data_IF_554930589754
#
_entry.id   IF_554930589754
#
_cell.length_a   1.000
_cell.length_b   1.000
_cell.length_c   1.000
_cell.angle_alpha   90.00
_cell.angle_beta   90.00
_cell.angle_gamma   90.00
#
_symmetry.space_group_name_H-M   'P 1'
#
loop_
_entity.id
_entity.type
_entity.pdbx_description
1 polymer ?
#
# COMPACT_ATOMS: atom_id res chain seq x y z
N UNK A 1 -9.72 -12.65 -26.69
CA UNK A 1 -9.77 -12.16 -25.64
C UNK A 1 -8.73 -11.38 -25.34
N UNK A 2 -8.23 -9.98 -24.88
CA UNK A 2 -7.19 -9.15 -24.17
C UNK A 2 -7.09 -9.65 -22.93
N UNK A 3 -5.73 -10.73 -22.56
CA UNK A 3 -5.09 -10.03 -21.54
C UNK A 3 -5.40 -9.77 -20.61
N UNK A 4 -5.91 -10.29 -19.32
CA UNK A 4 -6.77 -8.98 -18.26
C UNK A 4 -5.25 -8.63 -17.54
N UNK A 5 -5.36 -7.10 -17.35
CA UNK A 5 -4.16 -6.41 -16.94
C UNK A 5 -3.96 -6.46 -15.27
N UNK A 6 -2.96 -6.55 -14.65
CA UNK A 6 -3.10 -6.92 -13.13
C UNK A 6 -3.00 -5.51 -12.04
N UNK A 7 -3.64 -5.67 -11.05
CA UNK A 7 -3.70 -5.04 -10.00
C UNK A 7 -2.42 -5.37 -8.87
N UNK A 8 -1.42 -4.71 -8.99
CA UNK A 8 -0.26 -4.72 -8.28
C UNK A 8 0.22 -4.29 -7.17
N UNK A 9 0.02 -4.12 -5.84
CA UNK A 9 -0.33 -3.68 -4.30
C UNK A 9 1.32 -3.86 -3.60
N UNK A 10 1.96 -2.35 -2.96
CA UNK A 10 3.16 -2.37 -1.94
C UNK A 10 2.24 -2.15 -0.91
N UNK A 11 2.68 -2.34 -0.14
CA UNK A 11 2.09 -3.02 1.78
C UNK A 11 3.59 -2.91 2.28
N UNK A 12 3.22 -2.82 3.41
CA UNK A 12 4.38 -2.32 4.50
C UNK A 12 4.03 -1.12 5.48
N UNK A 13 4.58 -1.01 6.66
CA UNK A 13 5.05 0.21 7.18
C UNK A 13 6.07 1.64 6.62
N UNK A 14 6.11 2.29 7.60
CA UNK A 14 6.89 3.63 7.09
C UNK A 14 8.03 3.70 6.94
N UNK A 15 8.97 4.05 5.77
CA UNK A 15 10.49 3.58 5.98
C UNK A 15 10.98 1.88 5.39
N UNK A 16 9.80 1.53 5.09
CA UNK A 16 9.93 -0.02 4.44
C UNK A 16 10.50 -0.09 3.04
N UNK A 17 10.83 0.77 2.10
CA UNK A 17 11.01 0.83 0.82
C UNK A 17 9.98 1.01 -0.14
N UNK A 18 8.85 0.66 -0.09
CA UNK A 18 8.06 0.48 -1.01
C UNK A 18 8.03 1.57 -1.96
N UNK A 19 8.20 2.92 -1.76
CA UNK A 19 8.17 3.74 -3.05
C UNK A 19 9.51 3.33 -3.64
N UNK A 20 10.17 3.40 -3.21
CA UNK A 20 11.77 2.80 -4.25
C UNK A 20 11.27 1.77 -4.97
N UNK A 21 10.99 0.73 -4.49
CA UNK A 21 10.86 -0.71 -5.46
C UNK A 21 9.46 -0.30 -6.29
N UNK A 22 8.34 0.63 -6.15
CA UNK A 22 8.01 1.15 -6.80
C UNK A 22 8.16 1.76 -8.24
N UNK A 23 8.84 3.12 -7.55
CA UNK A 23 9.43 3.81 -9.02
C UNK A 23 10.65 3.15 -9.57
N UNK A 24 11.13 2.12 -9.08
CA UNK A 24 12.06 1.18 -9.86
C UNK A 24 10.71 0.45 -10.81
N UNK A 25 9.70 -0.27 -10.67
CA UNK A 25 8.81 -1.01 -11.52
C UNK A 25 8.43 0.05 -12.69
N UNK A 26 7.94 1.13 -11.93
CA UNK A 26 7.64 2.69 -13.30
C UNK A 26 8.57 2.59 -14.45
N UNK A 27 9.60 3.09 -14.10
CA UNK A 27 10.64 3.46 -14.78
C UNK A 27 11.06 2.16 -15.98
N UNK A 28 10.99 0.95 -15.23
CA UNK A 28 11.09 -0.24 -15.81
C UNK A 28 10.07 -0.64 -17.14
N UNK A 29 8.81 0.03 -16.49
CA UNK A 29 7.41 0.13 -17.87
C UNK A 29 7.37 0.79 -18.46
N UNK A 30 8.01 2.35 -18.03
CA UNK A 30 8.13 3.22 -18.89
C UNK A 30 9.59 3.06 -20.45
N UNK A 31 10.25 2.33 -19.28
CA UNK A 31 11.32 1.27 -20.71
C UNK A 31 10.88 0.81 -21.56
N UNK A 32 9.72 -0.10 -21.24
CA UNK A 32 9.34 -1.35 -22.02
C UNK A 32 8.18 -0.64 -23.13
N UNK A 33 7.81 0.45 -22.58
CA UNK A 33 6.43 1.33 -23.26
C UNK A 33 5.27 0.37 -22.96
N UNK A 34 5.65 -0.38 -21.41
CA UNK A 34 3.96 -1.03 -21.10
C UNK A 34 2.84 0.06 -20.31
N UNK A 35 1.95 0.13 -20.77
CA UNK A 35 0.94 0.88 -20.28
C UNK A 35 0.67 0.13 -18.94
N UNK A 36 0.81 1.33 -17.69
CA UNK A 36 0.32 1.47 -16.47
C UNK A 36 -0.11 2.57 -15.78
N UNK A 37 -1.01 2.24 -14.76
CA UNK A 37 -1.17 3.83 -13.51
C UNK A 37 -0.51 3.48 -12.27
N UNK A 38 -0.11 4.63 -11.82
CA UNK A 38 0.61 4.77 -10.67
C UNK A 38 -0.37 5.35 -9.42
N UNK A 39 -0.87 5.15 -8.71
CA UNK A 39 -1.86 5.48 -7.25
C UNK A 39 -1.35 4.94 -6.11
N UNK A 40 -1.48 6.25 -4.79
CA UNK A 40 -1.22 5.90 -3.64
C UNK A 40 -2.62 6.19 -2.49
N UNK A 41 -2.34 5.39 -1.73
CA UNK A 41 -3.52 5.25 -0.92
C UNK A 41 -3.05 6.09 0.38
N UNK A 42 -3.68 6.83 1.30
CA UNK A 42 -4.75 7.81 0.62
C UNK A 42 -3.88 8.79 -0.34
N UNK A 43 -4.65 9.55 -1.14
CA UNK A 43 -4.29 9.90 -2.29
C UNK A 43 -4.46 9.36 -3.65
N UNK A 44 -4.11 10.32 -4.66
CA UNK A 44 -4.05 9.51 -5.82
C UNK A 44 -5.00 10.33 -6.77
N UNK A 45 -6.19 10.85 -6.63
CA UNK A 45 -6.28 11.99 -7.43
C UNK A 45 -6.99 13.42 -6.39
N UNK A 46 -7.86 13.95 -7.27
CA UNK A 46 -7.85 15.53 -6.31
C UNK A 46 -8.64 15.40 -4.97
N UNK A 47 -9.95 14.73 -5.24
CA UNK A 47 -10.66 14.67 -3.97
C UNK A 47 -10.04 14.02 -2.58
N UNK A 48 -8.82 12.72 -3.07
CA UNK A 48 -8.17 11.82 -2.24
C UNK A 48 -7.16 12.44 -2.11
N UNK A 49 -6.91 13.63 -2.66
CA UNK A 49 -5.40 14.51 -2.10
C UNK A 49 -6.17 15.34 -0.89
N UNK A 50 -7.02 15.73 -1.52
CA UNK A 50 -7.79 16.87 -0.52
C UNK A 50 -7.94 16.43 0.93
N UNK A 51 -8.31 15.01 1.09
CA UNK A 51 -8.98 14.33 2.03
C UNK A 51 -7.70 13.20 3.12
N UNK A 52 -6.23 13.52 1.98
CA UNK A 52 -5.26 13.11 2.65
C UNK A 52 -4.22 13.95 3.10
N UNK A 53 -4.39 15.19 2.83
CA UNK A 53 -4.12 16.03 3.83
C UNK A 53 -4.64 16.79 4.97
N UNK A 54 -5.66 16.02 5.16
CA UNK A 54 -6.09 15.96 6.70
C UNK A 54 -5.93 15.01 7.67
N UNK A 55 -5.92 13.97 6.58
CA UNK A 55 -5.69 12.43 7.42
C UNK A 55 -3.72 12.98 8.10
N UNK A 56 -2.43 13.37 6.89
CA UNK A 56 -1.64 13.20 7.42
C UNK A 56 -1.06 14.69 7.98
N UNK A 57 -1.76 15.93 8.34
CA UNK A 57 -1.39 17.27 8.87
C UNK A 57 -1.33 16.90 10.18
N UNK A 58 -0.35 17.30 10.65
CA UNK A 58 0.41 16.66 12.32
C UNK A 58 -0.64 17.88 13.12
N UNK A 59 -0.92 18.94 13.00
CA UNK A 59 -1.82 19.75 13.90
C UNK A 59 -3.48 18.94 14.39
N UNK A 60 -4.01 18.12 13.68
CA UNK A 60 -5.21 17.32 12.97
C UNK A 60 -5.09 15.93 14.12
N UNK A 61 -6.04 16.03 15.44
CA UNK A 61 -6.14 14.82 16.34
C UNK A 61 -7.18 13.90 16.01
N UNK A 62 -7.63 13.84 15.20
CA UNK A 62 -8.60 12.81 15.14
C UNK A 62 -8.59 11.31 15.95
N UNK A 63 -9.96 11.08 16.56
CA UNK A 63 -10.21 9.58 17.17
C UNK A 63 -9.64 8.56 16.42
N UNK A 64 -9.61 7.75 16.54
CA UNK A 64 -9.25 6.09 15.34
C UNK A 64 -10.13 6.33 14.67
N UNK A 65 -11.71 5.96 14.88
CA UNK A 65 -12.82 5.90 14.40
C UNK A 65 -12.95 6.81 12.65
N UNK A 66 -12.65 8.33 13.30
CA UNK A 66 -12.50 9.12 12.24
C UNK A 66 -11.52 8.85 11.21
N UNK A 67 -10.35 8.85 11.86
CA UNK A 67 -9.33 8.56 10.71
C UNK A 67 -9.31 7.06 9.77
N UNK A 68 -10.12 6.39 10.67
CA UNK A 68 -10.68 5.10 9.86
C UNK A 68 -11.65 5.88 8.59
N UNK A 69 -13.12 6.46 8.75
CA UNK A 69 -13.70 6.99 7.59
C UNK A 69 -13.40 7.74 7.18
N UNK A 70 -12.33 8.47 7.37
CA UNK A 70 -11.46 9.60 6.65
C UNK A 70 -10.51 8.64 5.40
N UNK A 71 -10.07 7.50 5.79
CA UNK A 71 -9.50 6.34 4.69
C UNK A 71 -9.95 6.00 3.87
N UNK A 72 -11.27 5.89 4.53
CA UNK A 72 -12.39 5.12 3.38
C UNK A 72 -12.98 6.09 2.84
N UNK A 73 -12.99 6.88 2.74
CA UNK A 73 -13.69 8.42 1.78
C UNK A 73 -12.52 8.35 1.11
N UNK A 74 -11.34 8.26 0.89
CA UNK A 74 -10.36 8.90 0.06
C UNK A 74 -10.25 7.56 -0.59
N UNK A 75 -10.22 6.26 -0.16
CA UNK A 75 -10.34 4.79 -1.14
C UNK A 75 -11.79 4.95 -2.17
N UNK A 76 -12.89 5.36 -1.46
CA UNK A 76 -14.27 5.06 -2.31
C UNK A 76 -13.95 6.04 -3.38
N UNK A 77 -13.50 7.26 -3.26
CA UNK A 77 -12.70 8.41 -4.33
C UNK A 77 -11.62 7.62 -5.57
N UNK A 78 -10.81 7.32 -5.03
CA UNK A 78 -9.81 6.22 -5.58
C UNK A 78 -10.72 5.24 -6.44
N UNK A 79 -11.96 4.27 -5.81
CA UNK A 79 -12.29 3.44 -6.62
C UNK A 79 -13.07 3.78 -8.05
N UNK A 80 -13.86 4.67 -7.55
CA UNK A 80 -14.81 5.16 -8.41
C UNK A 80 -14.06 6.52 -9.83
N UNK A 81 -13.19 7.51 -9.89
CA UNK A 81 -12.30 7.80 -10.38
C UNK A 81 -11.17 7.45 -11.37
N UNK A 82 -10.61 6.17 -10.25
CA UNK A 82 -9.40 6.06 -10.79
C UNK A 82 -9.51 4.15 -11.19
N UNK A 83 -9.53 3.69 -10.11
CA UNK A 83 -9.49 2.33 -10.25
C UNK A 83 -10.83 1.61 -11.39
N UNK A 84 -11.43 1.48 -10.91
CA UNK A 84 -12.60 1.32 -12.12
C UNK A 84 -12.47 1.54 -13.43
N UNK A 85 -11.97 3.03 -13.61
CA UNK A 85 -11.65 3.03 -15.26
C UNK A 85 -10.62 2.41 -16.02
N UNK A 86 -9.86 2.28 -14.98
CA UNK A 86 -8.25 1.54 -15.51
C UNK A 86 -8.28 -0.26 -14.93
N UNK A 87 -8.88 -0.89 -14.92
CA UNK A 87 -9.11 -2.12 -14.10
C UNK A 87 -9.48 -2.92 -15.37
N UNK A 88 -8.46 -4.08 -15.27
CA UNK A 88 -8.36 -4.90 -16.57
C UNK A 88 -7.91 -3.87 -17.71
N UNK A 89 -7.69 -2.92 -17.99
CA UNK A 89 -6.97 -2.20 -18.77
C UNK A 89 -5.95 -1.46 -19.15
N UNK A 90 -5.53 -1.13 -17.85
CA UNK A 90 -3.84 -1.02 -17.74
C UNK A 90 -3.66 -1.65 -16.56
N UNK A 91 -2.04 -1.91 -16.13
CA UNK A 91 -1.46 -2.14 -14.91
C UNK A 91 -1.82 -1.43 -14.08
N UNK A 92 -2.18 -1.73 -12.88
CA UNK A 92 -2.54 -0.82 -11.68
C UNK A 92 -1.44 -1.14 -10.78
N UNK A 93 -0.22 0.09 -10.72
CA UNK A 93 0.13 0.05 -8.77
C UNK A 93 0.32 0.63 -8.18
N UNK A 94 -0.32 -0.14 -6.44
CA UNK A 94 -0.55 0.97 -5.85
C UNK A 94 0.16 0.91 -4.69
N UNK A 95 0.36 1.97 -4.27
CA UNK A 95 0.99 2.28 -2.55
C UNK A 95 0.20 2.05 -1.87
N UNK A 96 0.00 1.01 -1.03
CA UNK A 96 -0.92 0.67 -0.04
C UNK A 96 -2.22 0.56 -0.73
N UNK A 97 -3.05 0.17 0.03
CA UNK A 97 -4.36 -0.54 -0.30
C UNK A 97 -5.25 -1.42 1.03
N UNK A 98 -5.86 -2.32 0.73
CA UNK A 98 -6.73 -2.47 2.09
C UNK A 98 -6.14 -2.77 3.42
N UNK A 99 -4.88 -3.79 2.57
CA UNK A 99 -4.04 -4.25 4.18
C UNK A 99 -3.79 -3.52 5.13
N UNK A 100 -3.39 -2.19 3.85
CA UNK A 100 -2.84 -1.31 4.47
C UNK A 100 -4.19 -0.79 6.01
N UNK A 101 -4.83 -0.64 6.03
CA UNK A 101 -6.49 0.00 6.60
C UNK A 101 -6.44 -1.27 7.92
N UNK A 102 -6.28 -2.62 7.92
CA UNK A 102 -6.49 -3.95 8.15
C UNK A 102 -5.11 -3.95 9.20
N UNK A 103 -4.17 -3.40 8.82
CA UNK A 103 -3.03 -3.72 9.55
C UNK A 103 -2.36 -2.07 10.63
N UNK A 104 -3.39 -0.87 10.20
CA UNK A 104 -3.30 0.09 10.84
C UNK A 104 -4.55 0.31 12.14
N UNK A 105 -5.11 0.42 11.19
CA UNK A 105 -6.46 0.69 12.21
C UNK A 105 -7.18 -0.37 13.21
N UNK A 106 -7.06 -1.80 12.44
CA UNK A 106 -7.29 -3.01 13.39
C UNK A 106 -6.17 -3.07 15.04
N UNK A 107 -5.04 -3.78 13.49
CA UNK A 107 -3.85 -4.01 14.44
C UNK A 107 -2.72 -3.18 15.53
N UNK A 108 -2.73 -2.30 15.00
CA UNK A 108 -2.46 -1.26 15.24
C UNK A 108 -3.39 -0.44 16.20
N UNK A 109 -4.25 0.09 15.83
CA UNK A 109 -5.24 0.75 16.79
C UNK A 109 -6.61 -0.09 16.97
N UNK A 110 -6.95 -1.26 17.32
CA UNK A 110 -7.39 -1.93 17.54
C UNK A 110 -9.25 -1.74 17.26
N UNK A 111 -9.52 -0.80 16.58
CA UNK A 111 -10.78 -1.28 15.41
C UNK A 111 -11.02 -2.47 14.80
N UNK A 112 -12.45 -2.63 14.97
CA UNK A 112 -13.10 -4.00 14.60
C UNK A 112 -12.86 -4.19 13.02
N UNK A 113 -12.18 -5.40 13.17
CA UNK A 113 -11.75 -5.86 11.67
C UNK A 113 -12.58 -6.40 10.87
N UNK A 114 -14.22 -6.75 11.79
CA UNK A 114 -15.64 -6.96 10.70
C UNK A 114 -15.81 -6.37 10.41
N UNK A 115 -16.10 -5.07 10.61
CA UNK A 115 -16.24 -3.94 10.40
C UNK A 115 -15.74 -3.12 9.23
N UNK A 116 -14.49 -3.10 9.34
CA UNK A 116 -13.05 -2.48 8.14
C UNK A 116 -13.51 -3.51 6.85
N UNK A 117 -13.83 -5.18 7.29
CA UNK A 117 -13.76 -5.90 5.94
C UNK A 117 -15.23 -5.36 5.62
N UNK A 118 -16.20 -5.27 6.29
CA UNK A 118 -17.74 -4.91 5.71
C UNK A 118 -17.53 -3.51 4.73
N UNK A 119 -16.85 -2.88 5.02
CA UNK A 119 -17.25 -1.54 4.46
C UNK A 119 -15.78 -1.62 2.83
N UNK A 120 -14.67 -2.24 3.21
CA UNK A 120 -13.92 -3.25 1.67
C UNK A 120 -14.71 -3.68 0.96
N UNK A 121 -15.76 -4.73 1.22
CA UNK A 121 -16.33 -5.34 0.57
C UNK A 121 -16.91 -4.71 -0.31
N UNK A 122 -18.18 -3.78 0.62
CA UNK A 122 -19.04 -2.71 -0.27
C UNK A 122 -18.47 -1.99 -1.25
N UNK A 123 -17.39 -1.29 -0.95
CA UNK A 123 -16.41 -0.45 -2.19
C UNK A 123 -15.81 -0.84 -2.70
N UNK A 124 -14.81 -2.05 -3.24
CA UNK A 124 -14.51 -3.21 -3.46
C UNK A 124 -15.32 -4.07 -4.71
N UNK A 125 -16.43 -4.65 -4.06
CA UNK A 125 -16.97 -5.29 -5.19
C UNK A 125 -16.16 -6.59 -5.67
N UNK A 126 -15.85 -6.84 -7.26
CA UNK A 126 -15.10 -7.25 -7.63
C UNK A 126 -13.65 -6.60 -8.05
N UNK A 127 -13.14 -5.80 -7.42
CA UNK A 127 -11.77 -5.41 -7.32
C UNK A 127 -11.47 -5.97 -6.23
N UNK A 128 -9.88 -7.03 -6.77
CA UNK A 128 -9.13 -7.58 -6.55
C UNK A 128 -7.94 -7.44 -6.83
N UNK A 129 -6.70 -7.30 -6.11
CA UNK A 129 -5.04 -7.51 -6.09
C UNK A 129 -5.05 -9.14 -6.79
N UNK A 130 -4.08 -8.91 -7.80
CA UNK A 130 -3.75 -10.02 -8.38
C UNK A 130 -2.31 -10.01 -7.67
N UNK A 131 -1.61 -9.36 -7.24
CA UNK A 131 -0.03 -9.85 -6.37
C UNK A 131 -0.13 -8.44 -5.53
N UNK A 132 0.27 -8.69 -4.21
CA UNK A 132 0.89 -7.90 -3.23
C UNK A 132 2.16 -8.34 -2.52
N UNK A 133 2.98 -7.35 -2.49
CA UNK A 133 4.17 -7.12 -1.83
C UNK A 133 3.87 -6.42 -0.49
N UNK A 134 4.64 -7.08 0.40
CA UNK A 134 4.68 -6.69 2.04
C UNK A 134 6.12 -6.46 2.28
N UNK A 135 6.42 -5.40 2.56
CA UNK A 135 7.87 -4.78 2.37
C UNK A 135 7.79 -5.05 4.12
N UNK A 136 9.15 -5.50 4.77
CA UNK A 136 9.36 -5.59 5.95
C UNK A 136 10.83 -4.83 6.52
N UNK A 137 10.96 -4.68 7.68
CA UNK A 137 11.76 -4.11 7.62
C UNK A 137 12.11 -4.20 9.36
N UNK A 138 13.34 -4.40 9.88
CA UNK A 138 13.51 -4.89 11.38
C UNK A 138 13.68 -3.30 12.24
N UNK A 139 13.29 -3.09 13.34
CA UNK A 139 12.97 -1.96 14.17
C UNK A 139 14.11 -0.76 13.57
N UNK A 140 15.58 -1.62 14.27
CA UNK A 140 16.94 -1.12 13.87
C UNK A 140 17.04 0.28 12.43
N UNK A 141 16.36 -0.69 11.51
CA UNK A 141 16.39 0.05 10.31
C UNK A 141 15.79 1.02 10.28
N UNK A 142 14.10 0.62 10.78
CA UNK A 142 13.16 1.59 10.40
C UNK A 142 13.80 2.51 10.96
N UNK A 143 13.68 2.88 12.51
CA UNK A 143 14.59 3.66 13.00
C UNK A 143 15.56 5.07 12.61
N UNK A 144 16.13 4.25 11.38
CA UNK A 144 17.09 4.93 11.17
C UNK A 144 17.17 5.04 9.57
N UNK A 145 16.08 5.01 8.94
CA UNK A 145 14.97 5.58 7.69
C UNK A 145 14.28 6.78 8.07
N UNK A 146 13.41 6.37 9.18
CA UNK A 146 12.37 7.79 10.02
C UNK A 146 13.15 8.68 10.31
N UNK A 147 14.35 8.62 10.86
CA UNK A 147 15.38 9.66 11.21
C UNK A 147 15.73 10.57 9.96
N UNK A 148 16.21 10.02 8.52
CA UNK A 148 16.49 10.96 7.76
C UNK A 148 15.24 11.31 6.82
N UNK A 149 14.39 10.91 7.21
CA UNK A 149 12.85 11.59 6.28
C UNK A 149 13.00 13.24 6.92
N UNK A 150 13.09 13.58 5.78
CA UNK A 150 12.90 15.04 5.75
C UNK A 150 11.50 16.11 5.78
N UNK A 151 10.24 15.07 5.29
CA UNK A 151 8.99 15.43 5.28
C UNK A 151 8.52 14.71 6.47
N UNK A 152 7.67 14.77 7.72
CA UNK A 152 7.40 14.03 8.83
C UNK A 152 5.63 14.68 8.75
N UNK A 153 4.68 13.48 8.76
CA UNK A 153 3.88 13.39 8.94
C UNK A 153 3.20 12.62 10.34
N UNK A 154 1.97 12.99 10.75
CA UNK A 154 1.51 12.61 12.00
C UNK A 154 1.87 10.75 12.01
N UNK A 155 1.85 10.27 11.18
CA UNK A 155 2.04 8.95 11.16
C UNK A 155 3.59 8.73 11.79
N UNK A 156 4.41 9.41 11.20
CA UNK A 156 5.90 9.12 11.45
C UNK A 156 6.31 8.91 12.86
N UNK A 157 5.43 9.98 13.62
CA UNK A 157 5.16 10.15 15.39
C UNK A 157 5.08 8.88 16.04
N UNK A 158 4.43 7.81 15.49
CA UNK A 158 4.48 6.75 16.24
C UNK A 158 5.47 6.21 17.31
N UNK A 159 5.50 5.26 17.95
CA UNK A 159 6.69 4.63 18.93
C UNK A 159 6.93 3.42 17.85
N UNK A 160 7.90 2.42 17.85
CA UNK A 160 8.57 1.55 16.85
C UNK A 160 7.69 -0.10 17.60
N UNK A 161 7.13 0.07 18.65
CA UNK A 161 6.14 -1.12 19.44
C UNK A 161 4.92 -0.75 18.55
N UNK A 162 3.91 0.36 18.09
CA UNK A 162 3.00 0.39 17.36
C UNK A 162 3.60 -0.04 15.93
N UNK A 163 4.36 0.31 14.92
CA UNK A 163 4.82 -0.09 13.75
C UNK A 163 5.43 -1.82 13.74
N UNK A 164 5.65 -2.08 15.27
CA UNK A 164 5.90 -3.25 15.13
C UNK A 164 4.41 -4.48 15.41
N UNK A 165 3.69 -3.92 15.58
CA UNK A 165 2.07 -4.22 15.72
C UNK A 165 1.88 -4.49 14.12
N UNK A 166 1.42 -3.38 13.92
CA UNK A 166 1.55 -2.86 12.31
C UNK A 166 1.76 -4.12 11.56
N UNK A 167 3.34 -4.05 11.45
CA UNK A 167 4.42 -5.03 10.84
C UNK A 167 3.22 -6.50 10.71
N UNK A 168 3.53 -6.95 12.05
CA UNK A 168 3.08 -8.15 12.34
C UNK A 168 1.49 -8.50 11.79
N UNK A 169 0.51 -7.48 11.48
CA UNK A 169 -0.53 -7.48 11.18
C UNK A 169 -0.60 -7.86 9.65
N UNK A 170 0.26 -7.32 9.13
CA UNK A 170 0.49 -7.55 7.59
C UNK A 170 1.58 -9.07 7.38
N UNK A 171 1.97 -9.43 8.16
CA UNK A 171 2.88 -10.84 8.42
C UNK A 171 1.56 -11.42 8.61
N UNK A 172 0.60 -11.27 9.46
CA UNK A 172 -0.78 -12.28 9.42
C UNK A 172 -1.56 -12.51 8.52
N UNK A 173 -1.54 -11.41 7.74
CA UNK A 173 -2.87 -11.23 6.32
C UNK A 173 -2.25 -11.87 5.03
N UNK A 174 -0.58 -12.20 5.13
CA UNK A 174 -0.22 -12.76 3.82
C UNK A 174 -0.14 -14.19 4.27
N UNK A 175 -0.30 -14.20 5.78
CA UNK A 175 0.35 -16.17 5.89
C UNK A 175 -0.67 -17.26 5.05
N UNK A 176 -0.07 -18.16 4.48
CA UNK A 176 -0.99 -19.29 3.51
C UNK A 176 -1.11 -18.52 2.58
N UNK A 177 -0.91 -17.56 1.39
CA UNK A 177 -1.36 -16.89 0.78
C UNK A 177 -0.74 -16.77 -0.69
N UNK A 178 -0.80 -17.45 -1.71
CA UNK A 178 -0.30 -17.31 -2.51
C UNK A 178 0.05 -15.67 -3.69
N UNK A 179 -0.61 -14.94 -3.83
CA UNK A 179 -0.60 -13.42 -4.04
C UNK A 179 -0.19 -12.75 -3.22
N UNK A 180 0.67 -13.11 -2.05
CA UNK A 180 1.67 -12.48 -1.27
C UNK A 180 2.82 -12.63 -1.77
N UNK A 181 3.62 -12.02 -1.39
CA UNK A 181 5.31 -12.12 -1.53
C UNK A 181 5.98 -11.08 -0.42
N UNK A 182 6.70 -11.36 0.49
CA UNK A 182 7.42 -10.84 1.44
C UNK A 182 8.73 -10.40 0.93
N UNK A 183 9.04 -9.36 0.79
CA UNK A 183 10.12 -8.76 0.83
C UNK A 183 11.00 -7.88 1.87
N UNK A 184 11.84 -8.75 2.14
CA UNK A 184 13.25 -8.31 3.24
C UNK A 184 13.86 -6.65 2.96
N UNK A 185 13.44 -5.92 3.39
CA UNK A 185 14.04 -4.71 2.96
C UNK A 185 15.41 -4.58 3.87
N UNK A 186 15.56 -5.34 5.22
CA UNK A 186 16.71 -5.02 5.29
C UNK A 186 17.98 -5.70 4.83
N UNK A 187 18.05 -6.32 3.38
CA UNK A 187 18.79 -6.94 2.45
C UNK A 187 18.86 -6.03 1.64
N UNK A 188 19.77 -6.40 0.26
CA UNK A 188 20.12 -5.25 -0.08
C UNK A 188 19.42 -4.66 -0.94
N UNK A 189 19.39 -3.39 -1.82
CA UNK A 189 18.40 -2.55 -2.22
C UNK A 189 18.61 -3.76 -3.70
N UNK A 190 19.16 -3.79 -4.47
CA UNK A 190 19.73 -4.71 -6.14
C UNK A 190 18.84 -6.27 -5.85
N UNK A 191 18.85 -7.01 -4.94
CA UNK A 191 18.14 -7.83 -4.80
C UNK A 191 16.83 -7.97 -4.52
N UNK A 192 16.17 -7.18 -3.90
CA UNK A 192 14.99 -6.78 -3.86
C UNK A 192 14.25 -6.62 -5.13
N UNK A 193 15.23 -5.20 -5.42
CA UNK A 193 14.74 -5.21 -6.82
C UNK A 193 14.29 -6.60 -7.78
N UNK A 194 15.63 -7.11 -8.23
CA UNK A 194 15.52 -8.57 -9.03
C UNK A 194 14.18 -9.30 -8.44
N UNK A 195 14.01 -9.74 -7.26
CA UNK A 195 12.85 -10.42 -6.87
C UNK A 195 11.59 -9.82 -6.91
N UNK A 196 11.47 -8.49 -7.04
CA UNK A 196 9.66 -7.87 -7.13
C UNK A 196 10.04 -7.92 -9.05
N UNK A 197 10.93 -7.67 -9.70
CA UNK A 197 10.90 -7.23 -11.29
C UNK A 197 10.25 -8.83 -11.42
N UNK A 198 11.06 -9.60 -10.83
CA UNK A 198 10.81 -11.21 -11.27
C UNK A 198 9.42 -11.87 -11.20
N UNK A 199 9.10 -11.14 -10.11
CA UNK A 199 7.85 -11.63 -9.89
C UNK A 199 6.71 -10.88 -11.24
N UNK A 200 6.82 -9.75 -10.83
CA UNK A 200 5.91 -9.27 -11.89
C UNK A 200 6.07 -9.35 -13.48
N UNK A 201 7.21 -9.95 -13.76
CA UNK A 201 7.38 -10.16 -15.15
C UNK A 201 6.62 -11.46 -15.35
N UNK A 202 6.62 -12.55 -14.01
CA UNK A 202 5.78 -13.86 -14.08
C UNK A 202 4.08 -13.50 -14.43
N UNK A 203 3.86 -12.52 -13.96
CA UNK A 203 2.59 -12.11 -14.30
C UNK A 203 1.80 -11.16 -15.42
N UNK A 204 2.67 -10.29 -15.90
CA UNK A 204 2.51 -9.85 -17.12
C UNK A 204 2.99 -10.24 -18.37
N UNK A 205 3.51 -11.67 -18.56
CA UNK A 205 4.12 -11.91 -19.53
C UNK A 205 3.71 -13.55 -19.83
N UNK A 206 2.94 -14.26 -18.81
CA UNK A 206 2.02 -15.13 -18.90
C UNK A 206 0.96 -15.21 -20.35
#
# INVERSE_FOLDING_TARGET
MSKKKPLIVFEGIEGSGKTTLINYISKFFLRKKIKFIKIREPGGNKNSETIRKLILNNKNNFNSFTDLMLYFAARSENIDLTIKKNYNKSIILLDRFTDSTIAYQHYGMGLDKNLINKINKSLLKDIKPDLIFINVVNSKNLVKRLRLRKLRNRYDNFNTKFYEKVQRGYLKLAKNRSKYVIIDSNKKLIENKKEVLNKIKKIIYV
#
